data_IF_891649850383
#
_entry.id   IF_891649850383
#
_cell.length_a   1.000
_cell.length_b   1.000
_cell.length_c   1.000
_cell.angle_alpha   90.00
_cell.angle_beta   90.00
_cell.angle_gamma   90.00
#
_symmetry.space_group_name_H-M   'P 1'
#
loop_
_entity.id
_entity.type
_entity.pdbx_description
1 polymer ?
#
# COMPACT_ATOMS: atom_id res chain seq x y z
N UNK A 1 -7.88 13.16 5.23
CA UNK A 1 -7.30 11.79 4.94
C UNK A 1 -8.32 10.86 4.90
N UNK A 2 -8.64 10.35 3.73
CA UNK A 2 -9.26 9.28 3.53
C UNK A 2 -9.03 7.70 3.88
N UNK A 3 -9.40 7.17 4.73
CA UNK A 3 -9.54 5.62 5.29
C UNK A 3 -9.85 4.84 4.11
N UNK A 4 -9.39 4.09 3.37
CA UNK A 4 -10.15 3.40 2.36
C UNK A 4 -9.31 1.93 2.57
N UNK A 5 -10.49 1.00 3.52
CA UNK A 5 -10.09 -0.49 3.68
C UNK A 5 -10.84 -1.31 2.78
N UNK A 6 -10.15 -1.92 2.11
CA UNK A 6 -10.43 -3.04 0.78
C UNK A 6 -10.45 -4.28 1.21
N UNK A 7 -11.11 -4.94 2.52
CA UNK A 7 -11.26 -6.60 3.32
C UNK A 7 -11.56 -6.93 2.19
N UNK A 8 -10.90 -7.58 1.30
CA UNK A 8 -11.05 -8.89 0.27
C UNK A 8 -10.09 -9.85 0.43
N UNK A 9 -10.55 -10.78 1.16
CA UNK A 9 -9.33 -11.95 1.26
C UNK A 9 -7.99 -12.04 0.77
N UNK A 10 -7.15 -11.74 1.84
CA UNK A 10 -5.61 -12.01 1.62
C UNK A 10 -4.82 -10.53 1.15
N UNK A 11 -5.51 -8.74 1.38
CA UNK A 11 -4.87 -8.57 1.53
C UNK A 11 -5.09 -6.94 2.04
N UNK A 12 -4.42 -6.47 3.47
CA UNK A 12 -4.68 -5.55 4.04
C UNK A 12 -4.09 -4.30 3.49
N UNK A 13 -5.02 -3.22 2.91
CA UNK A 13 -4.78 -1.85 2.08
C UNK A 13 -4.49 -0.94 2.99
N UNK A 14 -3.70 0.33 3.05
CA UNK A 14 -4.13 1.86 2.98
C UNK A 14 -3.20 2.34 2.47
N UNK A 15 -4.09 2.97 1.89
CA UNK A 15 -3.45 4.38 0.93
C UNK A 15 -3.90 5.87 1.39
N UNK A 16 -3.35 6.95 1.01
CA UNK A 16 -3.54 7.96 1.24
C UNK A 16 -2.11 9.40 1.08
N UNK A 17 -2.71 10.74 0.93
CA UNK A 17 -2.10 11.98 1.38
C UNK A 17 -1.87 12.61 2.47
N UNK A 18 -0.68 12.69 2.67
CA UNK A 18 -0.54 13.41 3.99
C UNK A 18 1.08 14.52 4.34
N UNK A 19 0.56 15.96 4.06
CA UNK A 19 1.94 17.24 4.08
C UNK A 19 2.80 16.53 3.04
N UNK A 20 2.00 16.00 1.24
CA UNK A 20 3.07 16.12 0.18
C UNK A 20 3.35 14.72 0.06
N UNK A 21 3.45 14.14 1.39
CA UNK A 21 3.47 12.65 1.26
C UNK A 21 2.42 11.54 0.62
N UNK A 22 2.48 10.54 -0.08
CA UNK A 22 1.55 9.07 -0.23
C UNK A 22 1.93 8.18 0.27
N UNK A 23 1.65 7.03 0.51
CA UNK A 23 2.17 5.87 1.42
C UNK A 23 0.91 4.98 0.62
N UNK A 24 1.29 3.49 0.45
CA UNK A 24 0.13 2.41 0.36
C UNK A 24 1.28 1.22 1.46
N UNK A 25 0.14 0.82 2.20
CA UNK A 25 0.79 -0.35 3.19
C UNK A 25 0.05 -1.44 2.25
N UNK A 26 0.98 -2.85 2.20
CA UNK A 26 0.28 -4.03 1.78
C UNK A 26 0.75 -4.90 2.84
N UNK A 27 -0.32 -6.29 2.82
CA UNK A 27 0.06 -7.32 4.09
C UNK A 27 -0.75 -8.48 3.33
N UNK A 28 0.21 -9.58 2.99
CA UNK A 28 -0.12 -10.78 2.39
C UNK A 28 -1.04 -11.39 3.32
N UNK A 29 -2.01 -12.26 2.55
CA UNK A 29 -2.84 -13.48 3.22
C UNK A 29 -2.37 -14.13 4.50
N UNK A 30 -1.72 -14.76 4.61
CA UNK A 30 -0.74 -15.25 5.64
C UNK A 30 -0.27 -15.03 6.32
N UNK A 31 -0.04 -13.26 5.85
CA UNK A 31 0.79 -12.68 7.41
C UNK A 31 2.26 -12.60 7.31
N UNK A 32 3.04 -13.42 6.40
CA UNK A 32 3.89 -13.35 5.95
C UNK A 32 5.23 -12.24 5.43
N UNK A 33 4.69 -11.17 4.70
CA UNK A 33 4.85 -10.49 3.99
C UNK A 33 4.46 -9.26 4.16
N UNK A 34 5.39 -8.09 4.33
CA UNK A 34 4.59 -6.96 4.70
C UNK A 34 5.63 -6.22 3.66
N UNK A 35 4.70 -4.78 2.96
CA UNK A 35 5.63 -3.85 2.32
C UNK A 35 4.40 -2.33 2.40
N UNK A 36 5.37 -1.32 3.00
CA UNK A 36 5.16 -0.35 2.79
C UNK A 36 5.97 0.77 1.88
N UNK A 37 5.23 1.55 0.83
CA UNK A 37 5.98 2.26 0.67
C UNK A 37 5.35 3.83 0.50
N UNK A 38 6.21 4.89 0.92
CA UNK A 38 6.11 5.90 0.84
C UNK A 38 6.81 7.25 0.23
N UNK A 39 6.13 7.68 -0.52
CA UNK A 39 6.74 8.79 -1.49
C UNK A 39 7.00 10.44 -1.07
N UNK A 40 7.85 11.15 -0.83
CA UNK A 40 8.17 12.13 -0.59
C UNK A 40 7.13 13.69 -1.31
N UNK A 41 6.77 12.79 -2.50
CA UNK A 41 5.95 13.78 -3.53
C UNK A 41 4.58 13.41 -3.48
N UNK A 42 3.51 13.87 -3.61
CA UNK A 42 1.80 13.79 -3.61
C UNK A 42 1.43 13.25 -5.28
N UNK A 43 2.29 13.13 -6.26
CA UNK A 43 1.71 12.54 -7.98
C UNK A 43 2.28 11.34 -8.08
N UNK A 44 2.75 10.82 -6.85
CA UNK A 44 3.60 9.29 -6.77
C UNK A 44 2.35 8.30 -6.91
N UNK A 45 2.19 7.08 -7.61
CA UNK A 45 1.24 5.74 -7.30
C UNK A 45 2.36 5.14 -6.33
N UNK A 46 2.21 4.50 -5.19
CA UNK A 46 3.00 4.20 -4.20
C UNK A 46 2.39 2.84 -4.32
N UNK A 47 0.81 2.41 -4.69
CA UNK A 47 0.40 1.10 -5.28
C UNK A 47 1.76 0.50 -6.21
N UNK A 48 1.11 1.10 -7.17
CA UNK A 48 1.67 0.70 -8.40
C UNK A 48 3.54 0.24 -7.84
N UNK A 49 3.89 0.98 -7.34
CA UNK A 49 5.72 0.28 -6.96
C UNK A 49 5.38 -0.43 -6.28
N UNK A 50 4.09 -0.68 -5.16
CA UNK A 50 4.22 -2.26 -4.44
C UNK A 50 4.01 -3.30 -5.34
N UNK A 51 3.19 -2.93 -6.40
CA UNK A 51 3.13 -4.03 -7.32
C UNK A 51 4.17 -4.44 -7.70
N UNK A 52 5.46 -3.55 -8.52
CA UNK A 52 6.02 -3.48 -9.03
C UNK A 52 7.25 -4.35 -8.30
N UNK A 53 7.46 -4.43 -6.85
CA UNK A 53 7.88 -4.90 -5.83
C UNK A 53 7.65 -6.81 -5.62
N UNK A 54 6.35 -6.79 -6.17
CA UNK A 54 6.07 -8.29 -7.11
C UNK A 54 5.92 -9.66 -6.46
N UNK A 55 6.00 -9.25 -5.06
CA UNK A 55 5.16 -10.88 -3.67
C UNK A 55 4.65 -10.55 -2.58
N UNK A 56 3.67 -9.67 -2.71
CA UNK A 56 2.80 -9.78 -1.67
C UNK A 56 1.95 -10.51 -2.30
N UNK A 57 1.96 -11.63 -2.09
CA UNK A 57 0.36 -12.59 -2.84
C UNK A 57 -0.40 -12.90 -2.06
N UNK A 58 -1.64 -12.73 -2.59
CA UNK A 58 -3.03 -12.74 -2.24
C UNK A 58 -3.84 -14.15 -1.80
#
# INVERSE_FOLDING_TARGET
MALGYSGGHGVLKHDGPWAGFVTDIRVSSDRRTSVTVSCNVDKQDPGAVSEAIGRVQT
#
